data_IF_410288569941
#
_entry.id   IF_410288569941
#
_cell.length_a   1.000
_cell.length_b   1.000
_cell.length_c   1.000
_cell.angle_alpha   90.00
_cell.angle_beta   90.00
_cell.angle_gamma   90.00
#
_symmetry.space_group_name_H-M   'P 1'
#
loop_
_entity.id
_entity.type
_entity.pdbx_description
1 polymer ?
#
# COMPACT_ATOMS: atom_id res chain seq x y z
N UNK A 1 14.12 38.44 -5.85
CA UNK A 1 14.12 37.42 -5.36
C UNK A 1 12.04 36.74 -5.02
N UNK A 2 11.29 36.54 -6.63
CA UNK A 2 10.13 36.43 -6.10
C UNK A 2 9.98 34.93 -5.83
N UNK A 3 9.54 34.47 -4.33
CA UNK A 3 9.08 33.27 -3.77
C UNK A 3 8.37 32.78 -4.57
N UNK A 4 7.71 31.93 -4.71
CA UNK A 4 6.55 31.03 -4.46
C UNK A 4 6.48 30.22 -3.66
N UNK A 5 4.75 30.13 -2.41
CA UNK A 5 4.57 28.94 -2.11
C UNK A 5 3.62 28.72 -2.46
N UNK A 6 3.07 27.59 -1.59
CA UNK A 6 1.80 26.34 -2.29
C UNK A 6 2.07 25.57 -1.63
N UNK A 7 0.62 25.64 -1.20
CA UNK A 7 -0.41 25.30 0.18
C UNK A 7 -1.08 24.21 -0.04
N UNK A 8 -1.15 22.79 0.27
CA UNK A 8 -1.59 21.77 0.17
C UNK A 8 -2.79 21.16 1.54
N UNK A 9 -3.80 20.93 1.07
CA UNK A 9 -4.44 20.54 2.75
C UNK A 9 -5.06 19.31 2.17
N UNK A 10 -4.64 18.63 2.63
CA UNK A 10 -4.87 16.79 3.08
C UNK A 10 -5.65 16.71 4.13
N UNK A 11 -6.86 15.98 3.74
CA UNK A 11 -7.89 15.70 4.68
C UNK A 11 -7.75 14.59 5.47
N UNK A 12 -8.30 14.03 6.90
CA UNK A 12 -8.18 11.85 7.01
C UNK A 12 -6.85 11.65 7.42
N UNK A 13 -5.51 12.53 7.22
CA UNK A 13 -4.31 12.37 7.13
C UNK A 13 -3.25 12.91 8.56
N UNK A 14 -2.58 12.08 9.46
CA UNK A 14 -1.88 12.67 10.48
C UNK A 14 -0.62 12.25 10.15
N UNK A 15 0.43 13.24 10.83
CA UNK A 15 1.75 13.30 10.62
C UNK A 15 2.53 11.76 11.44
N UNK A 16 3.41 11.04 10.90
CA UNK A 16 3.78 9.86 11.64
C UNK A 16 5.25 10.37 11.98
N UNK A 17 5.60 10.71 13.56
CA UNK A 17 6.38 11.46 14.29
C UNK A 17 7.71 10.36 14.73
N UNK A 18 7.53 8.96 14.28
CA UNK A 18 8.62 8.24 14.37
C UNK A 18 9.26 8.11 13.11
N UNK A 19 9.14 8.43 11.81
CA UNK A 19 8.91 8.26 10.25
C UNK A 19 9.56 10.05 10.25
N UNK A 20 8.89 10.98 10.42
CA UNK A 20 8.81 12.37 10.50
C UNK A 20 9.22 12.85 11.51
N UNK A 21 10.12 12.98 12.06
CA UNK A 21 10.53 14.13 13.66
C UNK A 21 10.66 15.20 12.86
N UNK A 22 11.37 15.65 12.10
CA UNK A 22 11.21 17.31 11.42
C UNK A 22 9.98 17.29 10.64
N UNK A 23 9.38 18.49 10.96
CA UNK A 23 7.95 19.03 10.52
C UNK A 23 8.19 20.13 9.54
N UNK A 24 9.66 20.73 9.84
CA UNK A 24 10.22 21.46 8.65
C UNK A 24 11.42 20.88 7.83
N UNK A 25 11.06 20.58 6.85
CA UNK A 25 12.53 20.53 6.01
C UNK A 25 13.33 21.36 5.13
N UNK A 26 14.28 21.61 5.16
CA UNK A 26 15.53 23.01 4.29
C UNK A 26 16.79 22.15 3.96
N UNK A 27 16.58 20.99 3.87
CA UNK A 27 17.71 20.34 3.35
C UNK A 27 17.66 20.04 2.16
N UNK A 28 17.25 20.86 0.97
CA UNK A 28 17.23 20.31 -0.40
C UNK A 28 18.32 20.72 -1.08
N UNK A 29 18.41 19.71 -2.48
CA UNK A 29 19.84 19.88 -2.98
C UNK A 29 20.25 21.79 -3.64
N UNK A 30 21.14 22.29 -3.45
CA UNK A 30 21.61 23.30 -3.82
C UNK A 30 20.76 23.80 -5.44
N UNK A 31 21.00 22.75 -6.16
CA UNK A 31 20.84 22.75 -7.34
C UNK A 31 19.08 22.91 -7.06
N UNK A 32 18.68 22.11 -6.40
CA UNK A 32 17.19 22.14 -6.34
C UNK A 32 15.81 23.58 -6.16
N UNK A 33 15.13 23.07 -7.11
CA UNK A 33 14.39 24.86 -7.35
C UNK A 33 13.38 24.62 -5.96
N UNK A 34 13.42 23.90 -4.54
CA UNK A 34 12.99 23.96 -3.13
C UNK A 34 13.68 24.58 -2.33
N UNK A 35 13.30 25.90 -1.83
CA UNK A 35 13.61 26.57 -0.46
C UNK A 35 13.66 25.24 0.87
N UNK A 36 11.82 25.18 0.70
CA UNK A 36 11.75 24.98 2.04
C UNK A 36 10.43 23.71 2.26
N UNK A 37 9.77 23.08 2.83
CA UNK A 37 8.99 22.33 2.86
C UNK A 37 8.26 22.60 4.42
N UNK A 38 7.13 22.58 4.69
CA UNK A 38 6.68 22.63 6.04
C UNK A 38 5.34 22.12 6.32
N UNK A 39 5.16 21.32 6.90
CA UNK A 39 3.76 20.21 7.73
C UNK A 39 3.19 20.92 8.50
N UNK A 40 2.14 20.76 8.69
CA UNK A 40 1.63 21.51 10.32
C UNK A 40 0.19 20.68 9.97
N UNK A 41 -0.38 19.90 11.23
CA UNK A 41 -1.00 19.26 11.65
C UNK A 41 -2.05 19.73 12.34
N UNK A 42 -3.55 20.06 11.81
CA UNK A 42 -4.80 20.02 12.79
C UNK A 42 -6.07 19.03 13.48
N UNK A 43 -6.11 19.22 14.40
CA UNK A 43 -6.46 17.95 14.75
C UNK A 43 -7.93 18.54 16.13
N UNK A 44 -8.90 18.77 15.01
CA UNK A 44 -10.40 19.30 15.08
C UNK A 44 -11.47 18.16 15.70
N UNK A 45 -12.22 18.01 17.33
CA UNK A 45 -13.39 17.66 17.76
C UNK A 45 -14.85 17.98 16.69
N UNK A 46 -15.45 17.35 16.07
CA UNK A 46 -16.77 18.12 15.51
C UNK A 46 -17.66 17.80 17.04
N UNK A 47 -19.14 18.45 16.91
CA UNK A 47 -20.17 17.80 17.06
C UNK A 47 -20.57 16.53 17.48
N UNK A 48 -20.35 15.91 17.04
CA UNK A 48 -21.05 15.00 16.58
C UNK A 48 -20.11 13.86 17.40
N UNK A 49 -19.05 14.61 17.97
CA UNK A 49 -17.94 13.91 18.76
C UNK A 49 -16.89 12.94 17.81
N UNK A 50 -16.93 12.96 16.52
CA UNK A 50 -15.26 12.93 15.27
C UNK A 50 -14.70 13.92 15.54
N UNK A 51 -13.82 12.87 15.43
CA UNK A 51 -12.16 13.56 15.42
C UNK A 51 -11.61 13.22 13.92
N UNK A 52 -11.84 14.85 13.65
CA UNK A 52 -11.22 15.96 12.17
C UNK A 52 -9.65 15.37 12.12
N UNK A 53 -8.52 14.92 11.45
CA UNK A 53 -7.74 14.97 10.64
C UNK A 53 -7.04 15.71 9.86
N UNK A 54 -6.19 16.56 10.09
CA UNK A 54 -6.18 17.70 9.08
C UNK A 54 -4.71 17.87 8.54
N UNK A 55 -3.76 17.62 7.59
CA UNK A 55 -2.28 18.09 7.44
C UNK A 55 -2.29 19.16 6.46
N UNK A 56 -1.33 20.53 6.54
CA UNK A 56 -1.65 21.34 5.88
C UNK A 56 0.48 20.99 5.18
N UNK A 57 0.60 20.61 4.18
CA UNK A 57 1.43 20.64 3.28
C UNK A 57 1.72 22.12 2.47
N UNK A 58 2.97 23.05 3.39
CA UNK A 58 3.27 24.10 2.28
C UNK A 58 4.87 24.01 1.74
N UNK A 59 5.05 24.04 0.75
CA UNK A 59 6.42 24.57 -0.08
C UNK A 59 6.27 25.55 -0.63
N UNK A 60 7.67 26.10 -0.28
CA UNK A 60 7.96 27.17 -1.22
C UNK A 60 9.49 26.63 -1.64
N UNK A 61 9.47 27.69 -3.23
CA UNK A 61 10.26 27.71 -3.99
C UNK A 61 11.22 28.66 -4.00
N UNK A 62 12.45 28.38 -4.76
CA UNK A 62 13.50 29.27 -5.11
C UNK A 62 13.13 30.42 -6.38
N UNK A 63 12.50 29.57 -7.23
CA UNK A 63 12.76 30.33 -8.64
C UNK A 63 10.74 30.71 -8.56
N UNK A 64 10.73 31.41 -9.49
CA UNK A 64 9.12 31.95 -9.82
C UNK A 64 8.27 30.71 -10.75
N UNK A 65 8.57 29.46 -10.19
CA UNK A 65 7.63 28.15 -10.35
C UNK A 65 6.44 28.11 -9.81
N UNK A 66 5.47 28.28 -10.34
CA UNK A 66 4.27 27.68 -9.64
C UNK A 66 3.93 26.00 -9.18
N UNK A 67 3.84 25.76 -8.23
CA UNK A 67 3.86 24.35 -8.17
C UNK A 67 1.71 23.68 -8.14
N UNK A 68 1.25 23.28 -9.24
CA UNK A 68 0.24 22.77 -8.79
C UNK A 68 0.28 21.24 -9.01
N UNK A 69 -0.82 20.73 -7.84
CA UNK A 69 -0.95 19.23 -7.72
C UNK A 69 -1.50 18.78 -8.53
N UNK A 70 -1.11 17.74 -9.31
CA UNK A 70 -1.40 16.54 -10.07
C UNK A 70 -2.34 15.92 -9.57
N UNK A 71 -3.56 16.07 -9.38
CA UNK A 71 -4.53 15.18 -9.17
C UNK A 71 -4.75 13.58 -9.63
N UNK A 72 -4.25 13.49 -11.08
CA UNK A 72 -4.16 12.25 -11.74
C UNK A 72 -3.26 11.63 -11.20
N UNK A 73 -2.26 11.95 -11.55
CA UNK A 73 -0.75 11.44 -11.20
C UNK A 73 -0.63 11.47 -9.55
N UNK A 74 -0.91 11.90 -8.89
CA UNK A 74 -0.68 11.77 -7.21
C UNK A 74 -1.79 10.47 -6.97
N UNK A 75 -1.24 9.65 -6.05
CA UNK A 75 -1.76 8.45 -5.37
C UNK A 75 -1.49 8.41 -3.96
N UNK A 76 -1.99 7.66 -3.05
CA UNK A 76 -1.99 6.96 -1.38
C UNK A 76 -0.11 6.93 -1.26
N UNK A 77 0.50 7.18 -2.36
CA UNK A 77 2.08 7.10 -1.67
C UNK A 77 2.78 7.94 -2.27
N UNK A 78 2.20 8.89 -3.20
CA UNK A 78 3.21 10.22 -3.79
C UNK A 78 2.27 10.65 -4.37
N UNK A 79 2.67 12.36 -3.75
CA UNK A 79 2.03 13.67 -4.58
C UNK A 79 2.63 13.93 -5.49
N UNK A 80 2.58 14.62 -6.58
CA UNK A 80 2.56 14.68 -7.77
C UNK A 80 2.88 16.15 -8.59
N UNK A 81 3.58 16.90 -8.52
CA UNK A 81 3.52 18.30 -8.22
C UNK A 81 3.85 18.54 -10.09
N UNK A 82 3.00 19.44 -10.57
CA UNK A 82 3.10 20.07 -11.79
C UNK A 82 3.88 21.14 -12.17
N UNK A 83 5.28 21.53 -12.70
CA UNK A 83 5.53 23.05 -12.62
C UNK A 83 5.16 24.03 -14.07
N UNK A 84 4.66 24.78 -13.15
CA UNK A 84 3.66 25.93 -14.11
C UNK A 84 4.74 27.06 -14.19
N UNK A 85 5.24 27.38 -15.82
CA UNK A 85 5.96 29.12 -15.68
C UNK A 85 4.74 30.20 -15.81
N UNK A 86 4.54 31.14 -14.71
CA UNK A 86 3.96 32.26 -14.41
C UNK A 86 3.51 33.05 -15.84
N UNK A 87 2.16 33.32 -16.11
CA UNK A 87 1.71 33.43 -17.43
C UNK A 87 1.72 34.96 -17.13
N UNK A 88 3.11 35.50 -17.98
CA UNK A 88 2.75 36.65 -17.74
C UNK A 88 1.49 37.18 -18.80
N UNK A 89 0.96 37.64 -17.67
CA UNK A 89 -0.52 39.44 -18.31
C UNK A 89 0.06 40.00 -18.20
N UNK A 90 -0.19 40.98 -19.81
CA UNK A 90 0.01 42.25 -20.18
C UNK A 90 -0.84 43.19 -19.19
N UNK A 91 0.22 44.40 -18.84
CA UNK A 91 -0.49 45.47 -17.82
C UNK A 91 -1.41 45.31 -17.67
N UNK A 92 -2.32 45.98 -16.91
CA UNK A 92 -3.01 47.54 -16.70
C UNK A 92 -2.92 47.74 -14.91
N UNK A 93 -2.44 48.86 -14.71
CA UNK A 93 -2.44 49.17 -13.37
C UNK A 93 -3.12 49.17 -12.06
N UNK A 94 -2.93 48.41 -10.93
CA UNK A 94 -2.99 49.26 -10.01
C UNK A 94 -2.17 48.55 -7.91
N UNK A 95 -1.50 49.25 -7.84
CA UNK A 95 -1.34 49.28 -6.17
C UNK A 95 -0.67 48.25 -5.62
N UNK A 96 0.57 48.33 -4.97
CA UNK A 96 1.29 47.67 -4.11
C UNK A 96 0.59 46.77 -3.11
N UNK A 97 0.41 45.22 -3.35
CA UNK A 97 0.51 44.57 -1.84
C UNK A 97 0.94 43.14 -2.83
N UNK A 98 1.91 43.04 -1.73
CA UNK A 98 2.70 41.71 -2.36
C UNK A 98 1.56 40.49 -1.88
N UNK A 99 1.12 40.31 -2.57
CA UNK A 99 -0.10 38.77 -2.31
C UNK A 99 0.56 37.68 -2.71
N UNK A 100 1.07 37.26 -2.04
CA UNK A 100 1.30 35.57 -2.00
C UNK A 100 0.58 34.63 -2.66
N UNK A 101 0.23 34.61 -3.94
CA UNK A 101 -1.17 33.88 -4.54
C UNK A 101 -0.94 31.87 -3.27
N UNK A 102 -1.40 32.31 -2.35
CA UNK A 102 -1.88 30.44 -1.98
C UNK A 102 -2.44 30.02 -2.75
N UNK A 103 -2.24 29.28 -3.83
CA UNK A 103 -2.84 27.90 -4.59
C UNK A 103 -3.72 27.08 -3.49
N UNK A 104 -4.37 27.44 -2.27
CA UNK A 104 -4.73 25.85 -1.71
C UNK A 104 -5.67 25.35 -1.97
N UNK A 105 -5.36 24.08 -2.45
CA UNK A 105 -5.48 23.14 -3.20
C UNK A 105 -6.28 22.06 -1.78
N UNK A 106 -7.66 22.16 -1.62
CA UNK A 106 -8.23 20.91 -0.55
C UNK A 106 -8.83 19.67 -1.62
N UNK A 107 -7.92 18.73 -1.26
CA UNK A 107 -8.53 17.32 -1.56
C UNK A 107 -9.80 17.23 -0.91
N UNK A 108 -10.76 16.48 -1.73
CA UNK A 108 -11.82 16.28 -1.05
C UNK A 108 -11.07 15.05 -0.29
N UNK A 109 -11.71 14.60 1.16
CA UNK A 109 -11.43 13.08 1.43
C UNK A 109 -11.66 12.00 0.42
N UNK A 110 -10.86 10.66 -0.05
CA UNK A 110 -11.22 9.81 -0.64
C UNK A 110 -12.50 9.37 -0.38
N UNK A 111 -13.59 9.02 -1.01
CA UNK A 111 -14.83 8.47 -0.94
C UNK A 111 -14.90 7.33 -0.30
N UNK A 112 -14.44 7.27 0.94
CA UNK A 112 -14.27 6.02 1.65
C UNK A 112 -16.10 5.08 1.30
N UNK A 113 -15.81 3.60 0.46
CA UNK A 113 -16.97 2.54 0.62
C UNK A 113 -17.61 2.86 2.22
N UNK A 114 -18.94 2.17 1.97
CA UNK A 114 -19.52 1.93 3.52
C UNK A 114 -18.54 0.79 4.01
N UNK A 115 -18.04 -0.21 3.53
CA UNK A 115 -17.88 -1.67 3.30
C UNK A 115 -16.10 -1.23 4.10
N UNK A 116 -15.61 -0.37 2.90
CA UNK A 116 -13.97 0.19 3.74
C UNK A 116 -14.26 1.31 4.96
N UNK A 117 -15.27 1.94 5.33
CA UNK A 117 -15.37 2.54 6.73
C UNK A 117 -15.83 1.78 7.62
N UNK A 118 -16.62 0.33 7.80
CA UNK A 118 -17.04 -0.42 8.25
C UNK A 118 -15.33 -1.34 8.53
N UNK A 119 -14.83 -1.34 7.82
CA UNK A 119 -13.14 -2.23 7.55
C UNK A 119 -12.47 -1.27 8.77
N UNK A 120 -12.41 -0.36 8.38
CA UNK A 120 -11.59 0.78 9.37
C UNK A 120 -12.06 1.37 10.55
N UNK A 121 -13.23 0.56 11.27
CA UNK A 121 -13.57 0.97 12.20
C UNK A 121 -12.69 0.18 13.46
N UNK A 122 -12.75 0.75 14.37
CA UNK A 122 -12.00 -0.01 15.49
C UNK A 122 -12.25 -1.21 15.95
N UNK A 123 -13.82 -1.02 15.99
CA UNK A 123 -14.62 -2.65 17.05
C UNK A 123 -14.84 -3.43 15.61
N UNK A 124 -14.50 -3.42 14.55
CA UNK A 124 -14.59 -4.28 13.10
C UNK A 124 -13.36 -4.62 12.85
N UNK A 125 -12.31 -3.63 13.15
CA UNK A 125 -11.02 -3.78 13.23
C UNK A 125 -10.72 -5.40 14.12
N UNK A 126 -11.12 -4.89 15.22
CA UNK A 126 -10.97 -5.64 16.22
C UNK A 126 -11.23 -7.46 16.26
N UNK A 127 -13.12 -6.95 16.14
CA UNK A 127 -13.74 -8.22 16.04
C UNK A 127 -13.33 -8.34 14.69
N UNK A 128 -12.91 -8.34 13.58
CA UNK A 128 -12.07 -9.41 12.50
C UNK A 128 -10.80 -9.22 12.66
N UNK A 129 -9.80 -8.78 13.60
CA UNK A 129 -8.32 -9.27 14.45
C UNK A 129 -8.33 -10.93 14.78
N UNK A 130 -8.62 -11.87 13.84
CA UNK A 130 -8.08 -12.93 14.11
C UNK A 130 -6.71 -13.12 14.45
N UNK A 131 -6.53 -13.34 15.61
CA UNK A 131 -4.85 -14.32 15.78
C UNK A 131 -5.10 -15.30 14.69
N UNK A 132 -4.60 -15.44 13.79
CA UNK A 132 -4.63 -16.53 12.79
C UNK A 132 -3.14 -17.35 13.46
N UNK A 133 -3.63 -18.16 14.45
CA UNK A 133 -2.72 -18.90 15.32
C UNK A 133 -2.14 -19.89 14.35
N UNK A 134 -2.86 -20.52 13.46
CA UNK A 134 -2.46 -21.29 12.12
C UNK A 134 -2.77 -20.53 10.93
N UNK A 135 -1.85 -20.75 9.50
CA UNK A 135 -1.96 -20.54 8.21
C UNK A 135 -2.57 -22.17 7.94
N UNK A 136 -3.69 -21.73 6.89
CA UNK A 136 -4.34 -23.01 6.48
C UNK A 136 -3.79 -23.35 4.86
N UNK A 137 -3.12 -23.78 4.27
CA UNK A 137 -2.40 -24.25 3.09
C UNK A 137 -3.50 -25.72 2.07
N UNK A 138 -3.26 -24.88 0.65
CA UNK A 138 -3.86 -25.84 -0.05
C UNK A 138 -2.89 -25.94 -0.84
N UNK A 139 -2.71 -27.18 -1.51
CA UNK A 139 -1.92 -28.01 -2.80
C UNK A 139 -2.14 -28.22 -3.62
N UNK A 140 -1.88 -27.78 -4.60
CA UNK A 140 -2.78 -28.14 -5.96
C UNK A 140 -1.78 -28.80 -6.78
N UNK A 141 -1.39 -29.69 -7.68
CA UNK A 141 -0.58 -30.43 -8.58
C UNK A 141 -0.85 -29.63 -9.77
N UNK A 142 -0.41 -28.68 -10.92
CA UNK A 142 -0.47 -27.93 -11.95
C UNK A 142 0.88 -28.45 -12.65
N UNK A 143 1.47 -29.62 -12.91
CA UNK A 143 2.64 -30.38 -12.82
C UNK A 143 2.47 -31.47 -13.57
N UNK A 144 2.90 -31.44 -14.56
CA UNK A 144 3.28 -32.86 -15.45
C UNK A 144 3.61 -34.46 -14.65
N UNK A 145 3.82 -34.28 -13.46
CA UNK A 145 4.16 -35.12 -12.30
C UNK A 145 3.42 -35.12 -11.72
N UNK A 146 2.89 -36.53 -11.03
CA UNK A 146 1.11 -37.10 -10.15
C UNK A 146 1.51 -36.59 -8.81
N UNK A 147 3.12 -36.78 -8.59
CA UNK A 147 3.66 -36.50 -7.28
C UNK A 147 4.01 -35.50 -6.56
N UNK A 148 4.34 -34.08 -7.57
CA UNK A 148 5.02 -33.09 -6.93
C UNK A 148 4.42 -32.49 -5.74
N UNK A 149 2.78 -32.05 -6.30
CA UNK A 149 2.23 -31.53 -4.97
C UNK A 149 2.15 -32.45 -3.65
N UNK A 150 2.42 -33.89 -3.59
CA UNK A 150 2.97 -34.49 -2.49
C UNK A 150 3.98 -34.48 -1.62
N UNK A 151 5.11 -34.18 -2.59
CA UNK A 151 6.38 -34.44 -2.74
C UNK A 151 6.71 -32.53 -2.37
N UNK A 152 5.96 -31.65 -2.67
CA UNK A 152 5.96 -30.43 -1.59
C UNK A 152 5.54 -30.40 -0.44
N UNK A 153 4.37 -31.37 -0.11
CA UNK A 153 3.61 -31.48 1.20
C UNK A 153 4.23 -31.84 2.46
N UNK A 154 5.05 -33.12 1.54
CA UNK A 154 6.19 -33.67 2.81
C UNK A 154 6.97 -32.19 2.93
N UNK A 155 7.80 -31.90 2.01
CA UNK A 155 9.30 -30.75 2.27
C UNK A 155 8.38 -29.95 3.60
N UNK A 156 7.27 -28.82 2.77
CA UNK A 156 6.68 -27.87 3.72
C UNK A 156 6.75 -28.99 5.38
N UNK A 157 6.13 -29.60 5.58
CA UNK A 157 5.90 -30.15 6.90
C UNK A 157 6.74 -31.25 7.49
N UNK A 158 7.51 -31.97 6.58
CA UNK A 158 8.78 -32.58 7.45
C UNK A 158 9.99 -31.54 7.98
N UNK A 159 10.69 -31.01 6.45
CA UNK A 159 11.93 -30.68 6.08
C UNK A 159 11.51 -29.10 6.56
N UNK A 160 11.05 -28.30 6.17
CA UNK A 160 10.42 -26.36 6.11
C UNK A 160 9.59 -25.70 7.53
N UNK A 161 8.95 -27.10 8.08
CA UNK A 161 8.12 -26.95 8.74
C UNK A 161 8.32 -25.19 10.08
N UNK A 162 9.75 -26.15 11.02
CA UNK A 162 10.12 -25.09 11.81
C UNK A 162 10.27 -24.19 11.48
N UNK A 163 11.28 -23.97 10.76
CA UNK A 163 11.58 -22.68 9.93
C UNK A 163 10.31 -21.62 8.94
N UNK A 164 9.33 -21.93 8.59
CA UNK A 164 8.30 -21.23 8.59
C UNK A 164 7.45 -20.97 9.56
N UNK A 165 7.28 -21.70 10.57
CA UNK A 165 6.44 -21.72 11.42
C UNK A 165 6.95 -20.48 12.46
N UNK A 166 8.11 -20.36 12.55
CA UNK A 166 9.22 -19.28 13.01
C UNK A 166 9.33 -18.24 12.57
N UNK A 167 8.93 -18.06 10.98
CA UNK A 167 9.39 -16.59 10.10
C UNK A 167 8.03 -16.07 10.07
N UNK A 168 7.06 -17.22 10.13
CA UNK A 168 5.34 -16.61 9.90
C UNK A 168 5.13 -15.76 10.73
N UNK A 169 5.18 -16.46 12.29
CA UNK A 169 4.90 -16.81 13.88
C UNK A 169 3.09 -17.19 13.84
N UNK A 170 3.11 -18.49 12.89
CA UNK A 170 2.12 -19.23 12.92
C UNK A 170 2.50 -20.51 12.50
N UNK A 171 1.12 -21.40 13.16
CA UNK A 171 1.53 -22.72 12.66
C UNK A 171 1.08 -23.10 11.48
N UNK A 172 1.78 -23.94 10.54
CA UNK A 172 1.28 -23.99 9.68
C UNK A 172 0.54 -25.52 9.34
N UNK A 173 -0.54 -25.61 8.90
CA UNK A 173 -1.64 -26.75 8.54
C UNK A 173 -1.92 -26.86 6.99
N UNK A 174 -1.60 -27.95 6.37
CA UNK A 174 -2.07 -28.46 5.11
C UNK A 174 -3.31 -28.94 5.13
N UNK A 175 -4.56 -28.08 4.56
CA UNK A 175 -5.76 -29.04 4.57
C UNK A 175 -6.45 -29.68 3.43
N UNK A 176 -5.76 -29.66 2.26
CA UNK A 176 -6.21 -30.03 1.16
C UNK A 176 -4.60 -30.20 0.46
N UNK A 177 -4.54 -31.38 -0.31
CA UNK A 177 -3.75 -31.84 -1.62
C UNK A 177 -4.78 -32.88 -2.48
N UNK A 178 -4.59 -31.84 -3.72
CA UNK A 178 -5.39 -32.36 -4.53
C UNK A 178 -4.57 -32.01 -6.04
N UNK A 179 -5.16 -33.05 -7.43
CA UNK A 179 -4.69 -32.21 -8.61
C UNK A 179 -5.54 -31.35 -8.95
N UNK A 180 -4.82 -30.28 -10.02
CA UNK A 180 -5.77 -29.70 -10.93
C UNK A 180 -6.10 -30.66 -12.32
N UNK A 181 -7.17 -30.19 -12.66
CA UNK A 181 -7.84 -30.79 -14.17
C UNK A 181 -6.29 -30.60 -15.16
N UNK A 182 -6.24 -31.81 -15.81
CA UNK A 182 -5.37 -31.96 -16.64
C UNK A 182 -5.08 -31.04 -17.42
N UNK A 183 -6.01 -30.20 -18.33
CA UNK A 183 -5.41 -29.11 -18.84
C UNK A 183 -4.81 -27.83 -18.42
N UNK A 184 -4.63 -27.69 -17.07
CA UNK A 184 -4.05 -26.51 -16.72
C UNK A 184 -2.71 -26.98 -16.02
N UNK A 185 -1.74 -27.13 -16.92
CA UNK A 185 -0.23 -27.73 -16.68
C UNK A 185 0.17 -26.21 -16.21
N UNK A 186 0.81 -25.83 -15.27
CA UNK A 186 1.46 -23.88 -15.45
C UNK A 186 3.37 -24.21 -15.23
N UNK A 187 3.66 -23.60 -16.25
CA UNK A 187 5.60 -23.42 -15.83
C UNK A 187 5.82 -23.14 -15.01
N UNK A 188 5.36 -22.56 -14.07
CA UNK A 188 6.23 -21.49 -12.69
C UNK A 188 4.48 -22.14 -12.06
N UNK A 189 5.36 -22.58 -10.60
CA UNK A 189 4.50 -21.93 -9.34
C UNK A 189 3.67 -20.83 -9.21
N UNK A 190 2.68 -20.81 -8.96
CA UNK A 190 2.02 -19.63 -8.46
C UNK A 190 1.27 -19.97 -7.15
N UNK A 191 1.09 -18.77 -6.08
CA UNK A 191 0.76 -18.60 -4.76
C UNK A 191 0.07 -17.64 -4.58
N UNK A 192 -1.47 -18.00 -4.31
CA UNK A 192 -2.49 -17.23 -4.37
C UNK A 192 -2.78 -16.99 -2.73
N UNK A 193 -3.37 -15.69 -2.55
CA UNK A 193 -3.17 -15.53 -0.92
C UNK A 193 -4.57 -14.25 -1.09
N UNK A 194 -5.11 -14.42 0.54
CA UNK A 194 -6.49 -13.78 0.83
C UNK A 194 -5.53 -12.51 1.05
N UNK A 195 -6.83 -11.60 0.98
CA UNK A 195 -6.18 -10.15 1.34
C UNK A 195 -5.58 -10.21 2.79
N UNK A 196 -4.48 -9.35 3.23
CA UNK A 196 -3.68 -9.44 4.78
C UNK A 196 -2.52 -10.20 4.67
N UNK A 197 -2.73 -11.05 3.79
CA UNK A 197 -1.91 -12.88 3.87
C UNK A 197 -0.40 -12.29 3.01
N UNK A 198 -0.31 -11.64 2.48
CA UNK A 198 0.78 -10.78 1.63
C UNK A 198 2.29 -11.35 2.16
N UNK A 199 2.75 -11.04 3.33
CA UNK A 199 3.67 -10.99 4.01
C UNK A 199 4.48 -12.90 4.06
N UNK A 200 3.23 -13.75 4.89
CA UNK A 200 3.01 -15.18 4.55
C UNK A 200 3.43 -15.25 3.17
N UNK A 201 2.86 -15.58 2.45
CA UNK A 201 2.98 -15.79 0.83
C UNK A 201 4.39 -15.28 0.38
N UNK A 202 4.92 -14.04 0.79
CA UNK A 202 6.27 -13.64 0.41
C UNK A 202 7.06 -14.81 1.13
N UNK A 203 7.43 -15.00 2.15
CA UNK A 203 7.86 -15.76 3.45
C UNK A 203 8.00 -17.15 2.68
N UNK A 204 6.85 -17.62 2.43
CA UNK A 204 6.73 -18.78 1.47
C UNK A 204 7.54 -19.32 0.37
N UNK A 205 7.21 -18.33 -0.71
CA UNK A 205 7.87 -18.13 -1.69
C UNK A 205 9.66 -18.36 -1.28
N UNK A 206 9.87 -17.18 -0.42
CA UNK A 206 11.42 -17.87 -0.31
C UNK A 206 12.14 -19.08 0.26
N UNK A 207 11.01 -19.58 0.44
CA UNK A 207 11.48 -21.41 0.85
C UNK A 207 11.14 -22.05 0.06
N UNK A 208 9.92 -22.29 -0.95
CA UNK A 208 9.88 -22.53 -2.13
C UNK A 208 11.30 -23.12 -2.69
N UNK A 209 11.32 -24.02 -3.84
CA UNK A 209 12.25 -23.87 -4.51
C UNK A 209 11.66 -24.13 -5.67
N UNK A 210 12.73 -23.24 -6.70
CA UNK A 210 12.17 -22.80 -8.32
C UNK A 210 11.64 -21.05 -7.92
N UNK A 211 10.86 -21.01 -9.24
CA UNK A 211 10.90 -19.49 -9.15
C UNK A 211 9.30 -19.60 -8.67
N UNK A 212 8.69 -18.32 -8.11
CA UNK A 212 7.33 -18.78 -7.41
C UNK A 212 7.07 -17.31 -8.25
N UNK A 213 5.42 -17.22 -8.59
CA UNK A 213 4.85 -15.88 -8.64
C UNK A 213 3.87 -15.92 -8.22
N UNK A 214 3.24 -15.06 -7.28
CA UNK A 214 2.58 -14.20 -6.40
C UNK A 214 1.16 -13.80 -6.63
N UNK A 215 0.41 -14.14 -6.53
CA UNK A 215 -1.11 -13.67 -6.96
C UNK A 215 -1.99 -13.21 -5.71
N UNK A 216 -3.13 -12.24 -6.12
CA UNK A 216 -3.99 -11.99 -5.16
C UNK A 216 -5.16 -13.26 -5.07
N UNK A 217 -5.83 -13.34 -4.50
CA UNK A 217 -6.81 -14.42 -4.72
C UNK A 217 -7.98 -13.84 -5.44
N UNK A 218 -8.44 -14.49 -6.53
CA UNK A 218 -9.28 -13.59 -7.52
C UNK A 218 -10.55 -13.43 -6.80
N UNK A 219 -11.56 -12.66 -7.16
CA UNK A 219 -12.74 -11.94 -6.15
C UNK A 219 -14.12 -13.50 -6.25
N UNK A 220 -13.85 -14.22 -7.72
CA UNK A 220 -14.70 -15.38 -7.61
C UNK A 220 -14.23 -16.49 -6.61
N UNK A 221 -13.31 -16.53 -6.55
CA UNK A 221 -12.66 -17.66 -5.33
C UNK A 221 -12.40 -17.44 -3.65
N UNK A 222 -13.03 -15.87 -3.37
CA UNK A 222 -12.92 -15.48 -2.12
C UNK A 222 -14.03 -15.89 -0.64
N UNK A 223 -14.79 -16.47 -1.85
CA UNK A 223 -16.00 -17.56 -1.12
C UNK A 223 -15.10 -18.59 -0.02
N UNK A 224 -14.38 -19.40 -0.77
CA UNK A 224 -13.43 -20.67 0.06
C UNK A 224 -12.94 -20.07 1.19
N UNK A 225 -13.44 -19.64 2.94
CA UNK A 225 -12.89 -19.06 3.42
C UNK A 225 -12.31 -20.56 4.35
N UNK A 226 -12.44 -21.60 4.35
CA UNK A 226 -11.48 -22.94 4.89
C UNK A 226 -9.97 -22.53 4.30
N UNK A 227 -9.48 -22.01 3.21
CA UNK A 227 -8.25 -22.00 2.83
C UNK A 227 -7.88 -20.61 3.50
N UNK A 228 -6.27 -20.53 3.30
CA UNK A 228 -5.76 -18.94 3.93
C UNK A 228 -4.58 -18.75 2.50
N UNK A 229 -4.02 -20.13 1.85
CA UNK A 229 -2.93 -19.46 0.83
C UNK A 229 -3.13 -20.96 -0.04
N UNK A 230 -3.24 -20.99 -1.43
CA UNK A 230 -3.29 -22.00 -2.63
C UNK A 230 -2.32 -21.95 -3.25
N UNK A 231 -1.54 -23.04 -3.50
CA UNK A 231 0.21 -23.55 -3.87
C UNK A 231 -0.24 -24.29 -4.94
N UNK A 232 -0.10 -23.46 -6.23
CA UNK A 232 -0.31 -24.16 -7.45
C UNK A 232 0.98 -25.07 -7.96
N UNK A 233 1.51 -25.86 -7.66
CA UNK A 233 2.70 -26.32 -7.83
C UNK A 233 2.77 -26.88 -9.70
N UNK A 234 3.93 -25.71 -10.15
CA UNK A 234 4.03 -25.84 -11.65
C UNK A 234 5.28 -27.22 -12.21
N UNK A 235 5.74 -26.91 -13.24
CA UNK A 235 6.59 -27.86 -14.13
C UNK A 235 8.36 -27.24 -13.40
N UNK A 236 8.45 -25.86 -12.70
CA UNK A 236 9.67 -25.84 -12.40
C UNK A 236 10.01 -26.52 -10.54
N UNK A 237 8.75 -27.11 -10.37
CA UNK A 237 9.23 -27.87 -8.80
C UNK A 237 9.64 -29.35 -8.86
N UNK A 238 11.23 -29.01 -9.19
CA UNK A 238 11.83 -30.42 -9.82
C UNK A 238 12.92 -31.23 -8.46
#
# INVERSE_FOLDING_TARGET
NSKTETSVLLPNTLINSILLPEREVTSFSEEGILEKMLLEEKITKKENGEIEFQVTLTISSTEEHILVLDTEKSDSRHLTFALQKPVKKETTNAQEQQKVESIIIDLAPPAISPREEMLLHPVTALMSYRRVVQLNLTILNASPHPDSAQRLAVLLDRQQKRTIEKRIGMKLKIVNISSVREQTILPKTKIYFHANLMREALILAQILPGEQVIVPMPQSRISKLATDVEIYVGKNFE
#
